data_IF_506722321134
#
_entry.id   IF_506722321134
#
_cell.length_a   1.000
_cell.length_b   1.000
_cell.length_c   1.000
_cell.angle_alpha   90.00
_cell.angle_beta   90.00
_cell.angle_gamma   90.00
#
_symmetry.space_group_name_H-M   'P 1'
#
loop_
_entity.id
_entity.type
_entity.pdbx_description
1 polymer ?
#
# COMPACT_ATOMS: atom_id res chain seq x y z
N UNK A 1 -5.60 1.34 -14.80
CA UNK A 1 -5.00 2.03 -13.67
C UNK A 1 -6.26 2.82 -13.63
N UNK A 2 -6.23 3.59 -12.26
CA UNK A 2 -7.54 4.35 -11.78
C UNK A 2 -6.98 5.07 -10.08
N UNK A 3 -8.18 5.80 -9.85
CA UNK A 3 -8.56 6.23 -8.30
C UNK A 3 -9.48 5.69 -7.74
N UNK A 4 -8.19 4.72 -6.73
CA UNK A 4 -9.15 3.83 -5.71
C UNK A 4 -9.27 4.55 -4.28
N UNK A 5 -10.28 4.13 -3.68
CA UNK A 5 -10.35 4.70 -1.61
C UNK A 5 -10.41 3.27 -1.32
N UNK A 6 -9.49 3.02 -0.51
CA UNK A 6 -8.87 2.80 0.37
C UNK A 6 -9.09 2.00 2.04
N UNK A 7 -9.60 1.29 2.50
CA UNK A 7 -9.66 1.22 3.96
C UNK A 7 -9.31 0.39 4.70
N UNK A 8 -9.44 -0.05 5.96
CA UNK A 8 -9.13 -0.87 6.72
C UNK A 8 -9.78 -1.00 8.03
N UNK A 9 -10.84 -1.98 7.53
CA UNK A 9 -12.50 -2.18 8.47
C UNK A 9 -12.15 -3.04 9.02
N UNK A 10 -12.19 -2.71 10.92
CA UNK A 10 -12.09 -3.44 11.90
C UNK A 10 -12.77 -4.63 11.84
N UNK A 11 -13.99 -4.90 11.07
CA UNK A 11 -14.91 -5.99 10.95
C UNK A 11 -15.21 -6.50 9.73
N UNK A 12 -15.25 -7.26 9.10
CA UNK A 12 -15.28 -7.89 7.81
C UNK A 12 -16.52 -9.25 7.30
N UNK A 13 -17.27 -9.33 6.98
CA UNK A 13 -18.55 -10.32 6.92
C UNK A 13 -17.84 -11.59 5.77
N UNK A 14 -18.14 -12.70 5.64
CA UNK A 14 -17.61 -13.85 4.89
C UNK A 14 -18.23 -13.26 3.64
N UNK A 15 -17.45 -13.29 2.72
CA UNK A 15 -18.27 -12.69 1.20
C UNK A 15 -17.98 -11.61 0.44
N UNK A 16 -17.76 -10.51 1.77
CA UNK A 16 -17.98 -8.72 1.60
C UNK A 16 -16.80 -8.72 1.06
N UNK A 17 -16.89 -8.09 -0.15
CA UNK A 17 -15.89 -7.31 -1.18
C UNK A 17 -15.27 -6.03 -0.06
N UNK A 18 -14.02 -6.10 -0.04
CA UNK A 18 -12.82 -5.29 1.11
C UNK A 18 -11.68 -4.12 -0.27
N UNK A 19 -11.76 -2.98 0.56
CA UNK A 19 -10.79 -2.05 -0.25
C UNK A 19 -9.44 -2.15 0.36
N UNK A 20 -9.15 -3.43 1.05
CA UNK A 20 -8.10 -3.17 1.53
C UNK A 20 -6.85 -4.00 1.08
N UNK A 21 -6.39 -4.19 0.28
CA UNK A 21 -5.56 -4.93 -0.84
C UNK A 21 -5.81 -4.06 -2.28
N UNK A 22 -4.62 -3.89 -2.59
CA UNK A 22 -4.49 -3.17 -3.89
C UNK A 22 -3.38 -3.92 -4.63
N UNK A 23 -3.41 -3.77 -6.01
CA UNK A 23 -2.14 -4.64 -6.98
C UNK A 23 -1.63 -3.37 -7.90
N UNK A 24 -0.30 -3.22 -7.97
CA UNK A 24 0.33 -2.14 -8.66
C UNK A 24 1.24 -2.61 -9.51
N UNK A 25 0.89 -2.20 -10.99
CA UNK A 25 1.52 -3.01 -11.94
C UNK A 25 2.71 -2.72 -11.97
N UNK A 26 3.96 -3.35 -12.73
CA UNK A 26 5.05 -2.53 -13.27
C UNK A 26 5.19 -1.50 -13.63
N UNK A 27 4.22 -1.14 -14.52
CA UNK A 27 3.81 0.23 -15.41
C UNK A 27 3.69 1.36 -14.33
N UNK A 28 2.27 1.26 -13.64
CA UNK A 28 2.18 1.80 -13.02
C UNK A 28 3.38 2.32 -11.46
N UNK A 29 4.21 1.44 -11.19
CA UNK A 29 5.32 1.35 -10.12
C UNK A 29 6.18 2.29 -10.73
N UNK A 30 6.68 2.29 -11.84
CA UNK A 30 7.81 2.82 -12.81
C UNK A 30 7.13 4.97 -12.88
N UNK A 31 5.60 4.42 -13.37
CA UNK A 31 5.11 5.97 -13.22
C UNK A 31 5.72 7.34 -11.78
N UNK A 32 5.53 5.72 -10.80
CA UNK A 32 4.80 6.52 -9.39
C UNK A 32 3.66 6.63 -9.14
N UNK A 33 3.34 6.22 -8.07
CA UNK A 33 1.89 6.01 -7.43
C UNK A 33 1.63 7.28 -6.27
N UNK A 34 0.75 7.46 -6.24
CA UNK A 34 0.16 8.85 -5.20
C UNK A 34 -0.80 7.82 -4.07
N UNK A 35 -0.33 8.28 -2.90
CA UNK A 35 -1.03 7.82 -1.40
C UNK A 35 -1.52 8.43 -0.94
N UNK A 36 -2.53 9.35 -0.64
CA UNK A 36 -3.36 10.44 0.32
C UNK A 36 -3.71 9.75 1.70
N UNK A 37 -3.71 9.70 2.72
CA UNK A 37 -4.66 9.49 3.89
C UNK A 37 -5.89 10.65 3.51
N UNK A 38 -6.73 10.67 3.69
CA UNK A 38 -7.91 10.77 3.61
C UNK A 38 -8.75 11.30 5.14
N UNK A 39 -7.93 10.49 5.60
CA UNK A 39 -8.80 10.44 7.55
C UNK A 39 -8.35 12.03 8.05
N UNK A 40 -9.19 11.98 9.13
CA UNK A 40 -9.17 13.19 9.95
C UNK A 40 -8.66 12.75 11.17
N UNK A 41 -8.70 11.32 11.61
CA UNK A 41 -8.30 10.57 12.96
C UNK A 41 -7.50 9.58 12.80
N UNK A 42 -7.38 8.85 12.01
CA UNK A 42 -6.66 7.51 11.95
C UNK A 42 -5.68 7.74 10.99
N UNK A 43 -3.91 7.15 11.07
CA UNK A 43 -2.72 7.25 10.70
C UNK A 43 -3.30 5.64 9.17
N UNK A 44 -2.93 6.02 8.05
CA UNK A 44 -2.91 5.34 7.33
C UNK A 44 -1.73 3.98 7.34
N UNK A 45 -1.96 3.16 8.01
CA UNK A 45 -0.09 1.74 7.82
C UNK A 45 -0.84 1.17 6.81
N UNK A 46 0.30 1.18 5.77
CA UNK A 46 0.71 0.26 4.58
C UNK A 46 1.64 -0.74 4.71
N UNK A 47 1.45 -2.11 4.32
CA UNK A 47 2.28 -3.26 4.09
C UNK A 47 1.83 -3.46 3.10
N UNK A 48 3.63 -2.83 2.37
CA UNK A 48 4.07 -3.32 1.12
C UNK A 48 5.04 -4.03 0.60
N UNK A 49 4.53 -5.15 -0.23
CA UNK A 49 4.71 -6.41 -0.53
C UNK A 49 5.73 -6.04 -1.85
N UNK A 50 6.57 -6.30 -1.72
CA UNK A 50 7.13 -6.60 -3.60
C UNK A 50 7.74 -8.14 -3.80
N UNK A 51 7.29 -8.48 -5.17
CA UNK A 51 7.21 -9.75 -5.32
C UNK A 51 8.54 -10.41 -5.32
N UNK A 52 8.68 -12.05 -5.28
CA UNK A 52 9.68 -12.15 -4.71
C UNK A 52 11.30 -11.61 -5.72
N UNK A 53 11.98 -11.91 -5.34
CA UNK A 53 13.23 -11.78 -6.32
C UNK A 53 13.17 -10.51 -6.65
N UNK A 54 12.24 -9.68 -6.44
CA UNK A 54 12.60 -8.14 -7.28
C UNK A 54 13.62 -7.25 -7.19
N UNK A 55 14.62 -7.39 -7.85
CA UNK A 55 15.26 -6.90 -7.96
C UNK A 55 15.83 -5.16 -7.45
N UNK A 56 14.55 -4.23 -7.91
CA UNK A 56 14.27 -2.80 -7.52
C UNK A 56 13.37 -2.75 -6.04
N UNK A 57 13.75 -3.99 -5.56
CA UNK A 57 12.66 -3.77 -4.46
C UNK A 57 13.58 -2.99 -2.81
N UNK A 58 13.11 -1.73 -2.10
CA UNK A 58 13.77 -1.56 -1.57
C UNK A 58 14.71 -2.56 -0.38
N UNK A 59 15.90 -2.48 -0.01
CA UNK A 59 17.11 -2.93 0.76
C UNK A 59 16.53 -2.30 2.39
N UNK A 60 16.20 -3.26 2.99
CA UNK A 60 16.20 -2.90 4.35
C UNK A 60 17.16 -3.03 5.09
N UNK A 61 17.66 -1.95 4.75
CA UNK A 61 19.13 -1.73 5.08
C UNK A 61 19.59 -1.14 7.01
N UNK A 62 18.92 -0.34 7.31
CA UNK A 62 18.03 0.20 8.95
C UNK A 62 16.82 0.66 9.11
N UNK A 63 16.78 -0.10 10.21
CA UNK A 63 15.16 -0.48 10.93
C UNK A 63 14.75 1.13 11.32
N UNK A 64 15.98 1.93 11.70
CA UNK A 64 15.56 3.31 12.09
C UNK A 64 15.05 4.32 10.75
N UNK A 65 15.45 4.35 9.82
CA UNK A 65 15.09 5.16 8.38
C UNK A 65 13.89 4.71 7.63
N UNK A 66 12.78 4.15 8.19
CA UNK A 66 11.64 3.47 7.84
C UNK A 66 10.52 5.00 7.88
N UNK A 67 11.06 6.21 7.35
CA UNK A 67 10.47 7.12 6.83
C UNK A 67 9.90 7.34 5.67
N UNK A 68 9.18 6.64 5.03
CA UNK A 68 8.60 6.21 3.53
C UNK A 68 7.65 6.80 3.62
N UNK A 69 7.39 8.08 3.77
CA UNK A 69 6.44 8.88 3.73
C UNK A 69 6.80 10.27 3.21
#
# INVERSE_FOLDING_TARGET
VGKFKVEAPTIIRYGELTNDELFVSVEAAREGIEISNESQSENLVILKHFGPDNPDAPKISNPKNLNLF
#
